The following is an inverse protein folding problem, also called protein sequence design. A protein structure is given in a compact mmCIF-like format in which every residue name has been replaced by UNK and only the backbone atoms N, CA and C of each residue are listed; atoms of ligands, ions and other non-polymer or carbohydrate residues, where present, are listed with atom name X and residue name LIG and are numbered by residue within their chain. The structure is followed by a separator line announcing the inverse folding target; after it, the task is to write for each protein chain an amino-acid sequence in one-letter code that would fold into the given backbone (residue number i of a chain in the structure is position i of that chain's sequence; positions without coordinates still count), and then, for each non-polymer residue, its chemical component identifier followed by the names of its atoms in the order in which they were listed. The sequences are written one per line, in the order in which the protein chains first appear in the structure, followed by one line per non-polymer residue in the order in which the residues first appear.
data_IF_207664745883
#
_entry.id   IF_207664745883
#
_cell.length_a   1.000
_cell.length_b   1.000
_cell.length_c   1.000
_cell.angle_alpha   90.00
_cell.angle_beta   90.00
_cell.angle_gamma   90.00
#
_symmetry.space_group_name_H-M   'P 1'
#
loop_
_entity.id
_entity.type
_entity.pdbx_description
1 polymer ?
#
# COMPACT_ATOMS: atom_id res chain seq x y z
N UNK A 1 -13.40 6.84 6.59
CA UNK A 1 -13.54 8.12 5.55
C UNK A 1 -13.06 9.23 6.48
N UNK A 2 -11.92 9.79 6.39
CA UNK A 2 -11.12 10.33 5.25
C UNK A 2 -9.83 10.46 5.13
N UNK A 3 -9.75 10.79 4.00
CA UNK A 3 -9.71 11.96 2.44
C UNK A 3 -9.44 11.59 1.35
N UNK A 4 -10.49 12.09 0.58
CA UNK A 4 -10.21 11.82 -1.04
C UNK A 4 -9.17 12.72 -0.69
N UNK A 5 -7.68 12.55 -2.20
CA UNK A 5 -6.40 13.66 -2.21
C UNK A 5 -7.48 14.76 -2.90
N UNK A 6 -7.49 15.86 -2.04
CA UNK A 6 -7.54 16.68 -2.96
C UNK A 6 -7.43 16.56 -4.66
N UNK A 7 -8.79 16.96 -5.63
CA UNK A 7 -8.69 17.01 -6.52
C UNK A 7 -7.35 17.32 -7.57
N UNK A 8 -6.72 18.81 -6.73
CA UNK A 8 -5.72 19.04 -7.80
C UNK A 8 -4.38 18.74 -7.58
N UNK A 9 -4.38 17.99 -6.09
CA UNK A 9 -3.26 17.18 -5.64
C UNK A 9 -3.07 15.91 -6.55
N UNK A 10 -4.64 15.32 -6.64
CA UNK A 10 -4.62 14.04 -7.98
C UNK A 10 -3.97 14.31 -9.10
N UNK A 11 -4.21 15.70 -9.92
CA UNK A 11 -3.91 16.17 -10.96
C UNK A 11 -2.57 16.14 -10.98
N UNK A 12 -1.98 17.20 -10.28
CA UNK A 12 -0.37 17.18 -10.00
C UNK A 12 0.38 15.95 -9.89
N UNK A 13 -0.10 14.89 -9.36
CA UNK A 13 0.75 13.56 -9.24
C UNK A 13 0.37 12.99 -10.78
N UNK A 14 -1.18 13.04 -11.03
CA UNK A 14 -1.03 12.62 -12.76
C UNK A 14 -0.14 13.17 -13.53
N UNK A 15 -0.10 14.53 -13.52
CA UNK A 15 0.75 15.53 -14.72
C UNK A 15 1.92 14.78 -14.55
N UNK A 16 2.60 14.13 -13.38
CA UNK A 16 4.12 14.05 -13.02
C UNK A 16 4.22 12.59 -13.57
N UNK A 17 3.15 11.66 -13.23
CA UNK A 17 3.32 9.96 -13.69
C UNK A 17 3.09 10.09 -15.29
N UNK A 18 2.95 11.26 -15.94
CA UNK A 18 2.75 11.12 -17.55
C UNK A 18 4.07 12.14 -17.81
N UNK A 19 4.82 12.99 -16.98
CA UNK A 19 6.10 13.46 -17.54
C UNK A 19 7.27 12.66 -17.94
N UNK A 20 7.94 12.95 -19.44
CA UNK A 20 8.79 12.00 -19.15
C UNK A 20 10.16 13.21 -19.06
N UNK A 21 10.00 14.50 -18.45
CA UNK A 21 11.12 15.15 -17.84
C UNK A 21 10.82 15.52 -16.91
N UNK A 22 11.99 16.60 -16.14
CA UNK A 22 11.15 17.36 -15.27
C UNK A 22 10.67 18.84 -15.29
N UNK A 23 9.25 19.12 -14.77
CA UNK A 23 8.63 19.74 -14.96
C UNK A 23 8.89 21.25 -14.73
N UNK A 24 8.81 22.49 -14.34
CA UNK A 24 9.32 23.78 -13.96
C UNK A 24 7.47 23.93 -13.17
N UNK A 25 7.58 24.67 -11.93
CA UNK A 25 6.32 24.69 -11.36
C UNK A 25 5.44 25.65 -12.43
N UNK A 26 5.81 26.21 -13.48
CA UNK A 26 4.70 27.07 -14.09
C UNK A 26 4.42 26.04 -15.52
N UNK A 27 4.90 25.17 -15.88
CA UNK A 27 4.51 23.85 -16.80
C UNK A 27 4.01 23.12 -15.57
N UNK A 28 4.34 22.81 -15.04
CA UNK A 28 3.60 21.40 -14.15
C UNK A 28 1.71 22.72 -13.48
N UNK A 29 1.60 23.83 -13.21
CA UNK A 29 0.71 24.35 -13.13
C UNK A 29 -0.03 24.32 -14.26
N UNK A 30 0.43 24.46 -15.29
CA UNK A 30 -0.36 24.55 -16.81
C UNK A 30 -0.46 23.07 -17.09
N UNK A 31 0.01 22.48 -16.91
CA UNK A 31 -0.99 20.44 -17.20
C UNK A 31 -1.33 20.11 -16.80
N UNK A 32 -1.42 20.07 -15.22
CA UNK A 32 -2.31 19.85 -14.16
C UNK A 32 -3.25 21.06 -13.66
N UNK A 33 -3.88 22.25 -14.48
CA UNK A 33 -4.80 23.12 -14.95
C UNK A 33 -4.91 23.05 -13.16
N UNK A 34 -4.11 23.68 -12.70
CA UNK A 34 -4.34 24.36 -10.74
C UNK A 34 -3.02 25.67 -11.40
N UNK A 35 -3.45 25.99 -9.93
CA UNK A 35 -2.66 27.47 -9.96
C UNK A 35 -0.92 27.30 -9.73
N UNK A 36 -0.37 28.37 -9.98
CA UNK A 36 1.39 27.71 -9.23
C UNK A 36 1.37 27.86 -7.96
N UNK A 37 0.38 28.54 -7.46
CA UNK A 37 0.20 28.49 -5.21
C UNK A 37 -0.28 27.33 -5.32
N UNK A 38 -1.32 27.08 -5.85
CA UNK A 38 -1.34 25.27 -5.41
C UNK A 38 -0.36 24.28 -5.54
N UNK A 39 0.44 24.61 -6.76
CA UNK A 39 1.75 23.50 -6.57
C UNK A 39 2.37 23.70 -5.63
N UNK A 40 2.83 25.07 -5.00
CA UNK A 40 3.43 25.71 -3.87
C UNK A 40 3.39 25.30 -2.68
N UNK A 41 1.76 24.99 -2.71
CA UNK A 41 1.11 24.68 -1.29
C UNK A 41 0.97 23.41 -0.84
N UNK A 42 1.34 22.26 -2.43
CA UNK A 42 1.61 20.79 -1.81
C UNK A 42 3.11 20.34 -1.59
N UNK A 43 3.45 20.96 -2.55
CA UNK A 43 5.29 20.76 -2.57
C UNK A 43 5.63 20.44 -1.16
N UNK A 44 5.60 20.99 0.11
CA UNK A 44 6.35 20.07 1.52
C UNK A 44 5.59 19.28 1.87
N UNK A 45 4.19 19.21 1.45
CA UNK A 45 3.53 17.49 1.98
C UNK A 45 3.89 16.47 1.19
N UNK A 46 4.06 16.90 -0.11
CA UNK A 46 4.61 15.71 -1.42
C UNK A 46 6.22 15.60 -1.12
N UNK A 47 6.67 16.41 -1.10
CA UNK A 47 7.82 15.92 -0.67
C UNK A 47 8.38 15.61 0.42
N UNK A 48 8.09 15.68 1.84
CA UNK A 48 7.81 14.95 3.06
C UNK A 48 7.48 13.95 3.00
N UNK A 49 6.87 13.19 2.13
CA UNK A 49 5.96 11.79 1.68
C UNK A 49 7.26 11.06 0.59
N UNK A 50 8.03 11.30 0.29
CA UNK A 50 8.98 10.94 -0.66
C UNK A 50 8.61 10.38 -2.21
N UNK A 51 7.08 11.64 -2.38
CA UNK A 51 6.73 11.53 -3.45
C UNK A 51 7.52 12.06 -4.89
N UNK A 52 7.94 13.16 -4.30
CA UNK A 52 7.54 14.37 -5.69
C UNK A 52 9.65 14.48 -5.04
N UNK A 53 10.66 14.91 -6.01
CA UNK A 53 11.68 15.39 -5.86
C UNK A 53 11.65 16.77 -6.56
N UNK A 54 12.46 17.66 -5.97
CA UNK A 54 12.38 18.84 -5.91
C UNK A 54 14.04 19.56 -5.97
N UNK A 55 14.83 19.87 -7.56
CA UNK A 55 15.90 20.35 -7.78
C UNK A 55 15.65 21.71 -8.15
N UNK A 56 17.20 22.52 -8.64
CA UNK A 56 16.53 23.35 -9.83
C UNK A 56 16.17 23.61 -10.89
N UNK A 57 16.09 21.82 -11.67
CA UNK A 57 15.46 21.92 -13.13
C UNK A 57 14.36 21.33 -13.01
N UNK A 58 13.65 21.83 -11.33
CA UNK A 58 12.02 21.34 -11.52
C UNK A 58 11.58 20.38 -10.62
N UNK A 59 10.04 19.76 -10.92
CA UNK A 59 9.80 18.99 -10.34
C UNK A 59 9.53 17.61 -11.33
N UNK A 60 9.59 16.73 -10.56
CA UNK A 60 9.82 15.13 -10.71
C UNK A 60 8.82 14.52 -9.58
N UNK A 61 8.25 13.14 -10.31
CA UNK A 61 8.39 11.73 -9.39
C UNK A 61 9.73 11.71 -8.76
N UNK A 62 9.49 11.02 -7.41
CA UNK A 62 10.55 9.97 -7.16
C UNK A 62 10.37 8.20 -7.75
N UNK A 63 10.07 8.38 -8.71
CA UNK A 63 9.89 7.32 -9.64
C UNK A 63 10.49 7.31 -10.95
N UNK A 64 11.17 6.51 -12.03
CA UNK A 64 11.80 6.70 -13.08
C UNK A 64 10.43 7.20 -13.86
N UNK A 65 10.93 8.22 -15.10
CA UNK A 65 10.22 8.68 -16.06
C UNK A 65 10.04 7.27 -16.94
N UNK A 66 8.62 7.14 -17.49
CA UNK A 66 8.60 6.30 -18.94
C UNK A 66 9.48 5.90 -19.97
N UNK A 67 10.59 6.20 -20.11
CA UNK A 67 11.58 6.63 -20.63
C UNK A 67 13.00 5.23 -20.52
N UNK A 68 13.09 5.20 -21.80
CA UNK A 68 13.70 3.73 -21.93
C UNK A 68 14.59 3.96 -21.11
N UNK A 69 15.37 5.22 -20.62
CA UNK A 69 16.62 5.27 -20.31
C UNK A 69 16.64 5.15 -18.61
N UNK A 70 15.44 5.80 -17.79
CA UNK A 70 15.50 5.62 -16.79
C UNK A 70 14.89 4.41 -16.00
N UNK A 71 13.94 3.67 -16.76
CA UNK A 71 13.38 2.18 -16.87
C UNK A 71 14.61 0.90 -16.09
N UNK A 72 15.38 1.56 -16.71
CA UNK A 72 16.46 0.44 -16.05
C UNK A 72 17.46 0.72 -15.00
N UNK A 73 17.20 2.44 -14.27
CA UNK A 73 17.78 2.49 -13.24
C UNK A 73 17.42 1.98 -12.03
N UNK A 74 17.43 1.17 -10.83
CA UNK A 74 16.74 0.84 -10.08
C UNK A 74 16.31 1.73 -8.97
N UNK A 75 15.23 2.48 -9.05
CA UNK A 75 14.65 2.92 -7.94
C UNK A 75 14.72 2.52 -6.57
N UNK A 76 15.44 2.25 -5.78
CA UNK A 76 15.16 2.73 -4.23
C UNK A 76 14.78 3.47 -3.33
N UNK A 77 13.64 3.05 -2.79
CA UNK A 77 13.09 3.93 -1.59
C UNK A 77 14.32 4.60 -0.49
N UNK A 78 14.30 6.00 -0.42
CA UNK A 78 15.61 6.38 0.41
C UNK A 78 15.45 5.75 1.80
N UNK A 79 14.38 5.09 2.22
CA UNK A 79 14.54 4.54 3.63
C UNK A 79 15.23 3.44 3.68
N UNK A 80 15.60 2.81 2.62
CA UNK A 80 16.19 1.53 2.49
C UNK A 80 18.02 2.04 3.15
N UNK A 81 18.53 1.53 4.21
CA UNK A 81 19.96 1.42 3.99
C UNK A 81 20.67 0.76 2.83
N UNK A 82 22.19 0.99 2.38
CA UNK A 82 22.17 0.66 1.22
C UNK A 82 22.76 -1.53 1.29
N UNK A 83 22.74 -1.71 2.37
CA UNK A 83 22.77 -3.09 2.78
C UNK A 83 21.03 -3.79 2.78
N UNK A 84 20.07 -2.96 3.28
CA UNK A 84 18.75 -3.43 3.55
C UNK A 84 17.72 -3.89 2.19
N UNK A 85 17.70 -4.87 2.33
CA UNK A 85 16.16 -5.44 1.31
C UNK A 85 15.22 -4.76 1.40
N UNK A 86 14.57 -4.36 0.72
CA UNK A 86 12.45 -4.26 0.81
C UNK A 86 12.38 -5.20 1.71
N UNK A 87 12.26 -6.45 1.73
CA UNK A 87 12.22 -7.39 2.26
C UNK A 87 12.33 -6.78 4.06
N UNK A 88 14.09 -6.93 4.79
CA UNK A 88 14.24 -6.32 5.67
C UNK A 88 13.24 -5.39 6.27
N UNK A 89 12.62 -3.80 5.30
CA UNK A 89 11.91 -2.98 5.79
C UNK A 89 10.76 -3.32 5.89
N UNK A 90 9.93 -4.20 5.23
CA UNK A 90 9.06 -4.76 5.27
C UNK A 90 8.79 -5.69 6.83
N UNK A 91 9.51 -6.50 6.82
CA UNK A 91 9.89 -7.11 8.24
C UNK A 91 9.83 -6.03 9.48
N UNK A 92 10.64 -5.42 9.25
CA UNK A 92 10.34 -4.34 10.43
C UNK A 92 9.40 -3.52 11.00
N UNK A 93 8.30 -3.53 9.32
CA UNK A 93 6.98 -2.36 9.16
C UNK A 93 6.19 -3.78 9.35
N UNK A 94 6.00 -5.06 9.67
CA UNK A 94 5.14 -6.02 10.10
C UNK A 94 5.49 -5.83 11.85
N UNK A 95 6.99 -6.61 12.52
CA UNK A 95 7.03 -6.54 13.87
C UNK A 95 6.27 -5.42 14.22
N UNK A 96 6.35 -4.34 13.58
CA UNK A 96 5.61 -2.26 14.15
C UNK A 96 4.00 -3.18 14.64
N UNK A 97 3.71 -3.44 13.75
CA UNK A 97 2.06 -3.10 13.23
C UNK A 97 1.36 -4.46 13.81
N UNK A 98 2.26 -5.76 13.81
CA UNK A 98 1.82 -6.84 14.69
C UNK A 98 3.06 -7.59 14.99
N UNK A 99 2.96 -7.65 16.27
CA UNK A 99 4.44 -7.70 16.81
C UNK A 99 3.77 -9.21 17.36
N UNK A 100 4.94 -10.26 17.51
CA UNK A 100 5.11 -11.92 17.66
C UNK A 100 4.01 -12.26 18.89
N UNK A 101 3.92 -10.92 19.66
CA UNK A 101 3.01 -11.78 21.35
C UNK A 101 1.27 -11.51 21.00
N UNK A 102 1.13 -10.89 19.71
CA UNK A 102 0.10 -10.31 19.17
C UNK A 102 -0.75 -11.86 18.53
N UNK A 103 0.06 -12.24 18.21
CA UNK A 103 -0.29 -13.32 16.32
C UNK A 103 -0.74 -14.68 17.03
N UNK A 104 -1.05 -14.66 18.66
CA UNK A 104 -2.31 -15.52 18.94
C UNK A 104 -3.35 -15.05 19.52
N UNK A 105 -3.58 -13.66 19.47
CA UNK A 105 -4.89 -12.91 19.91
C UNK A 105 -5.86 -12.48 18.96
N UNK A 106 -7.33 -13.35 19.06
CA UNK A 106 -8.26 -13.58 18.04
C UNK A 106 -8.93 -12.30 17.71
N UNK A 107 -8.69 -11.34 18.84
CA UNK A 107 -9.22 -9.88 19.05
C UNK A 107 -8.33 -8.91 17.91
N UNK A 108 -7.42 -9.41 17.56
CA UNK A 108 -6.51 -8.21 17.20
C UNK A 108 -6.66 -8.21 15.55
N UNK A 109 -6.45 -6.65 15.08
CA UNK A 109 -7.32 -6.44 13.99
C UNK A 109 -6.39 -6.79 12.95
N UNK A 110 -5.68 -6.72 12.68
CA UNK A 110 -4.51 -7.41 11.63
C UNK A 110 -4.46 -9.42 12.04
N UNK A 111 -4.57 -10.01 12.95
CA UNK A 111 -4.03 -11.30 13.57
C UNK A 111 -5.39 -12.07 13.50
N UNK A 112 -6.25 -11.52 13.81
CA UNK A 112 -7.66 -12.04 13.52
C UNK A 112 -7.95 -12.69 12.09
N UNK A 113 -7.07 -12.26 11.14
CA UNK A 113 -7.84 -12.44 9.91
C UNK A 113 -7.00 -13.86 9.05
N UNK A 114 -6.27 -14.49 10.26
CA UNK A 114 -5.20 -15.55 10.02
C UNK A 114 -6.49 -16.71 10.90
N UNK A 115 -7.28 -16.51 11.73
CA UNK A 115 -8.14 -17.30 12.57
C UNK A 115 -9.20 -18.20 11.69
N UNK A 116 -9.56 -19.17 12.35
CA UNK A 116 -10.44 -19.95 11.26
C UNK A 116 -12.20 -19.63 11.90
N UNK A 117 -12.80 -19.20 10.93
CA UNK A 117 -12.48 -19.48 9.49
C UNK A 117 -11.88 -17.94 8.62
N UNK A 118 -11.21 -18.11 8.26
CA UNK A 118 -9.87 -16.96 7.35
C UNK A 118 -10.80 -16.17 6.46
N UNK A 119 -10.95 -15.11 6.91
CA UNK A 119 -11.14 -14.26 6.31
C UNK A 119 -10.09 -12.89 5.73
N UNK A 120 -9.11 -13.20 4.61
CA UNK A 120 -8.00 -12.43 4.39
C UNK A 120 -8.72 -10.97 3.81
N UNK A 121 -10.06 -10.78 3.40
CA UNK A 121 -10.38 -9.71 3.30
C UNK A 121 -11.03 -8.81 4.04
N UNK A 122 -10.74 -8.49 5.13
CA UNK A 122 -11.40 -8.29 6.01
C UNK A 122 -9.83 -7.16 6.62
N UNK A 123 -8.74 -7.27 6.45
CA UNK A 123 -7.30 -6.32 6.40
C UNK A 123 -7.44 -5.52 5.64
N UNK A 124 -8.56 -5.33 4.43
CA UNK A 124 -8.89 -4.05 4.08
C UNK A 124 -9.57 -3.02 4.82
N UNK A 125 -10.17 -3.46 5.83
CA UNK A 125 -10.80 -2.65 6.47
C UNK A 125 -10.01 -2.39 7.91
N UNK A 126 -8.65 -2.78 7.73
CA UNK A 126 -7.80 -2.28 8.68
C UNK A 126 -7.12 -0.47 8.37
N UNK A 127 -7.60 0.49 9.48
CA UNK A 127 -7.65 1.92 9.15
C UNK A 127 -5.89 2.17 9.16
N UNK A 128 -5.54 1.54 8.99
CA UNK A 128 -3.44 2.11 8.74
C UNK A 128 -3.51 1.06 7.17
N UNK A 129 -3.84 0.01 7.08
CA UNK A 129 -2.86 -0.77 5.94
C UNK A 129 -3.86 -1.06 5.25
N UNK A 130 -5.05 -1.38 5.39
CA UNK A 130 -6.53 -1.12 4.14
C UNK A 130 -6.40 -0.35 2.82
N UNK A 131 -6.12 1.14 3.06
CA UNK A 131 -5.99 1.65 2.08
C UNK A 131 -4.67 1.37 0.92
N UNK A 132 -3.69 0.93 1.49
CA UNK A 132 -2.22 0.77 1.16
C UNK A 132 -2.73 -0.91 0.20
N UNK A 133 -3.31 -1.55 0.75
CA UNK A 133 -3.63 -3.07 0.36
C UNK A 133 -4.54 -2.86 -0.88
N UNK A 134 -5.90 -1.95 -1.02
CA UNK A 134 -6.30 -1.37 -1.74
C UNK A 134 -5.91 -0.63 -2.94
N UNK A 135 -4.56 -0.27 -2.71
CA UNK A 135 -3.62 0.41 -3.83
C UNK A 135 -2.92 -0.37 -4.13
N UNK A 136 -2.24 -1.39 -3.80
CA UNK A 136 -1.47 -2.37 -4.42
C UNK A 136 -2.33 -3.14 -5.10
N UNK A 137 -3.16 -3.91 -5.14
CA UNK A 137 -4.22 -5.01 -5.43
C UNK A 137 -4.60 -3.98 -6.86
N UNK A 138 -4.82 -2.73 -6.74
CA UNK A 138 -5.12 -1.80 -7.83
C UNK A 138 -4.13 -1.98 -8.88
N UNK A 139 -2.90 -1.73 -8.48
CA UNK A 139 -1.97 -1.43 -9.00
C UNK A 139 -1.27 -3.07 -9.68
N UNK A 140 -1.48 -4.17 -8.85
CA UNK A 140 -1.15 -5.56 -9.49
C UNK A 140 -2.05 -6.16 -10.24
N UNK A 141 -3.07 -5.65 -10.14
CA UNK A 141 -4.73 -6.26 -11.05
C UNK A 141 -4.92 -7.49 -10.68
N UNK A 142 -4.74 -7.20 -8.75
CA UNK A 142 -5.43 -8.62 -8.29
C UNK A 142 -6.47 -8.32 -8.01
N UNK A 143 -7.32 -9.29 -9.06
CA UNK A 143 -8.89 -9.38 -8.51
C UNK A 143 -8.97 -9.74 -7.42
N UNK A 144 -9.90 -9.48 -6.20
CA UNK A 144 -10.12 -10.02 -4.83
C UNK A 144 -10.85 -11.60 -5.02
N UNK A 145 -9.45 -12.49 -4.72
CA UNK A 145 -9.79 -13.56 -5.16
C UNK A 145 -11.88 -13.80 -4.19
N UNK A 146 -12.52 -14.48 -5.21
CA UNK A 146 -13.51 -15.19 -5.00
C UNK A 146 -13.75 -15.31 -3.01
N UNK A 147 -14.21 -15.39 -2.16
CA UNK A 147 -14.27 -15.71 -0.98
C UNK A 147 -14.12 -17.14 -0.89
N UNK A 148 -13.63 -17.78 0.24
CA UNK A 148 -13.28 -18.74 0.90
C UNK A 148 -14.28 -19.68 0.21
N UNK A 149 -14.03 -21.01 -0.75
CA UNK A 149 -14.86 -22.21 -1.22
C UNK A 149 -14.42 -23.02 -0.12
N UNK A 150 -15.55 -23.01 0.99
CA UNK A 150 -15.67 -24.19 1.58
C UNK A 150 -15.70 -25.86 0.94
N UNK A 151 -14.65 -26.25 0.84
CA UNK A 151 -14.83 -27.71 0.07
C UNK A 151 -14.54 -28.83 1.04
N UNK A 152 -15.76 -29.09 1.52
CA UNK A 152 -16.30 -30.46 1.40
C UNK A 152 -15.00 -31.76 1.52
N UNK A 153 -14.43 -31.69 2.07
CA UNK A 153 -13.16 -33.61 2.05
C UNK A 153 -13.48 -34.16 2.94
N UNK A 154 -13.91 -35.43 2.28
CA UNK A 154 -14.01 -36.65 3.00
C UNK A 154 -15.66 -36.70 3.31
N UNK A 155 -16.20 -38.02 4.17
CA UNK A 155 -17.51 -37.82 4.17
C UNK A 155 -17.47 -37.33 5.60
N UNK A 156 -18.64 -36.91 5.85
CA UNK A 156 -19.20 -36.36 7.26
C UNK A 156 -19.17 -37.06 7.95
N UNK A 157 -18.45 -36.57 9.32
CA UNK A 157 -17.99 -37.45 10.21
C UNK A 157 -19.50 -37.08 11.46
N UNK A 158 -19.99 -38.54 12.14
CA UNK A 158 -20.95 -38.05 13.28
C UNK A 158 -19.74 -38.22 14.50
N UNK A 159 -19.92 -37.60 14.71
CA UNK A 159 -19.18 -37.42 16.18
C UNK A 159 -19.96 -37.75 17.27
N UNK A 160 -19.68 -39.15 17.86
CA UNK A 160 -20.12 -39.39 19.25
C UNK A 160 -19.74 -38.91 20.58
N UNK A 161 -20.57 -38.58 21.14
CA UNK A 161 -19.67 -37.98 22.63
C UNK A 161 -19.46 -38.97 23.52
N UNK A 162 -18.37 -39.10 24.31
CA UNK A 162 -18.05 -40.02 25.07
C UNK A 162 -18.83 -40.03 26.63
N UNK A 163 -19.51 -41.02 26.02
CA UNK A 163 -20.13 -41.36 27.84
C UNK A 163 -19.17 -41.30 28.29
N UNK A 164 -19.31 -40.93 30.12
CA UNK A 164 -18.39 -40.70 30.97
C UNK A 164 -18.73 -42.51 31.73
N UNK A 165 -17.28 -42.95 31.22
CA UNK A 165 -17.49 -44.59 32.36
C UNK A 165 -17.35 -44.05 34.06
N UNK A 166 -19.02 -44.50 34.44
CA UNK A 166 -19.41 -44.19 35.46
C UNK A 166 -18.31 -44.85 36.43
N UNK A 167 -17.35 -44.64 37.81
CA UNK A 167 -16.45 -45.18 39.11
C UNK A 167 -16.72 -46.74 39.48
#
# INVERSE_FOLDING_TARGET
MPSACPPAVGRIVQTLLTAESRLSQRELAERADVSTRTVRNYRDRLEALDLISIDENGYRLTLSFQTTTERREPVAPAVLEESQTLLDAADALLETILPPDRYGDPDDPLGNVLFWPPDPLRVLEHPMVGSWLRLAAALTATEPTEGSRAVQMGSSLEQQPLSRATP
#
